data_IF_217442016700
#
_entry.id   IF_217442016700
#
_cell.length_a   1.000
_cell.length_b   1.000
_cell.length_c   1.000
_cell.angle_alpha   90.00
_cell.angle_beta   90.00
_cell.angle_gamma   90.00
#
_symmetry.space_group_name_H-M   'P 1'
#
loop_
_entity.id
_entity.type
_entity.pdbx_description
1 polymer ?
#
# COMPACT_ATOMS: atom_id res chain seq x y z
N UNK A 1 -45.33 -13.99 -11.00
CA UNK A 1 -45.96 -12.82 -11.34
C UNK A 1 -44.72 -11.84 -10.65
N UNK A 2 -43.32 -11.75 -12.22
CA UNK A 2 -43.46 -10.69 -12.87
C UNK A 2 -43.28 -9.20 -12.47
N UNK A 3 -42.18 -8.40 -11.94
CA UNK A 3 -41.79 -6.99 -12.72
C UNK A 3 -40.61 -6.73 -12.46
N UNK A 4 -40.16 -7.03 -13.70
CA UNK A 4 -38.71 -6.64 -14.03
C UNK A 4 -38.44 -5.36 -14.61
N UNK A 5 -38.07 -4.41 -13.89
CA UNK A 5 -37.68 -2.85 -14.42
C UNK A 5 -36.46 -3.29 -14.94
N UNK A 6 -36.08 -3.06 -16.47
CA UNK A 6 -35.25 -2.57 -17.23
C UNK A 6 -35.01 -1.28 -17.37
N UNK A 7 -34.10 -0.53 -16.70
CA UNK A 7 -33.62 0.89 -17.30
C UNK A 7 -33.00 1.05 -19.01
N UNK A 8 -33.15 1.13 -19.88
CA UNK A 8 -32.70 1.57 -21.29
C UNK A 8 -32.10 2.81 -21.06
N UNK A 9 -30.48 2.78 -21.48
CA UNK A 9 -29.88 3.76 -21.82
C UNK A 9 -29.92 4.07 -23.62
N UNK A 10 -30.26 5.69 -23.93
CA UNK A 10 -30.59 5.64 -25.10
C UNK A 10 -29.15 6.39 -25.54
N UNK A 11 -28.58 5.67 -26.44
CA UNK A 11 -27.86 6.09 -27.09
C UNK A 11 -27.98 7.06 -28.53
N UNK A 12 -27.70 8.34 -28.15
CA UNK A 12 -27.85 9.22 -29.52
C UNK A 12 -26.63 9.16 -30.76
N UNK A 13 -26.89 8.60 -31.56
CA UNK A 13 -26.05 8.48 -32.90
C UNK A 13 -26.30 9.82 -33.61
N UNK A 14 -25.89 10.95 -33.66
CA UNK A 14 -25.79 11.87 -34.77
C UNK A 14 -24.70 11.88 -35.88
N UNK A 15 -25.30 11.11 -37.11
CA UNK A 15 -24.15 11.35 -38.30
C UNK A 15 -23.87 12.94 -39.02
N UNK A 16 -23.44 13.21 -38.83
CA UNK A 16 -22.88 14.53 -39.61
C UNK A 16 -22.18 14.48 -40.85
N UNK A 17 -22.22 14.22 -42.02
CA UNK A 17 -20.87 14.52 -42.80
C UNK A 17 -20.81 15.56 -43.12
N UNK A 18 -20.06 16.53 -42.68
CA UNK A 18 -19.50 17.25 -43.37
C UNK A 18 -18.07 17.09 -43.65
N UNK A 19 -17.89 17.51 -44.72
CA UNK A 19 -16.43 17.57 -46.10
C UNK A 19 -15.81 18.95 -44.94
N UNK A 20 -15.06 19.60 -44.76
CA UNK A 20 -14.42 20.49 -44.16
C UNK A 20 -12.98 20.10 -43.97
N UNK A 21 -12.31 20.95 -45.35
CA UNK A 21 -11.12 21.91 -45.39
C UNK A 21 -10.46 21.66 -44.42
N UNK A 22 -9.21 20.65 -44.44
CA UNK A 22 -8.02 20.37 -43.09
C UNK A 22 -6.97 21.86 -43.39
N UNK A 23 -7.49 22.56 -42.29
CA UNK A 23 -6.71 23.99 -41.75
C UNK A 23 -5.44 23.17 -41.38
N UNK A 24 -4.15 23.28 -41.51
CA UNK A 24 -2.97 23.05 -40.33
C UNK A 24 -3.06 23.42 -39.73
N UNK A 25 -3.26 23.08 -38.19
CA UNK A 25 -3.56 23.61 -37.20
C UNK A 25 -1.89 23.91 -36.92
N UNK A 26 -1.23 24.85 -36.51
CA UNK A 26 -0.13 24.37 -36.23
C UNK A 26 0.44 24.11 -34.74
N UNK A 27 0.65 23.79 -33.68
CA UNK A 27 0.95 23.19 -32.45
C UNK A 27 1.14 24.16 -31.76
N UNK A 28 -0.16 24.26 -30.76
CA UNK A 28 0.25 25.75 -29.68
C UNK A 28 1.86 25.73 -29.43
N UNK A 29 2.61 27.02 -29.69
CA UNK A 29 4.14 27.04 -29.09
C UNK A 29 3.85 27.19 -27.89
N UNK A 30 4.00 26.23 -26.63
CA UNK A 30 4.27 26.69 -25.24
C UNK A 30 4.52 27.38 -24.86
N UNK A 31 4.30 28.60 -24.43
CA UNK A 31 4.97 29.80 -23.93
C UNK A 31 5.95 29.23 -22.58
N UNK A 32 6.94 29.49 -22.55
CA UNK A 32 7.77 29.14 -21.23
C UNK A 32 7.22 30.64 -20.80
N UNK A 33 6.50 30.40 -19.70
CA UNK A 33 6.32 31.07 -18.48
C UNK A 33 7.88 31.38 -17.50
N UNK A 34 7.87 32.42 -17.83
CA UNK A 34 9.44 32.97 -16.82
C UNK A 34 9.48 31.60 -15.46
N UNK A 35 10.00 30.89 -15.39
CA UNK A 35 10.35 30.36 -13.69
C UNK A 35 10.32 31.30 -13.10
N UNK A 36 9.85 31.04 -12.15
CA UNK A 36 9.39 31.74 -10.59
C UNK A 36 11.01 31.46 -9.91
N UNK A 37 11.26 32.70 -9.49
CA UNK A 37 12.45 32.04 -8.76
C UNK A 37 12.00 31.28 -7.75
N UNK A 38 12.73 30.28 -7.12
CA UNK A 38 12.62 29.57 -5.87
C UNK A 38 12.74 30.31 -4.79
N UNK A 39 11.46 30.73 -4.06
CA UNK A 39 11.81 31.53 -3.06
C UNK A 39 12.04 30.96 -1.60
N UNK A 40 13.53 31.20 -1.12
CA UNK A 40 14.25 30.13 -0.40
C UNK A 40 13.34 29.87 1.04
N UNK A 41 13.49 28.97 1.42
CA UNK A 41 13.05 28.67 2.69
C UNK A 41 11.25 29.56 3.47
N UNK A 42 9.82 29.59 3.12
CA UNK A 42 8.86 29.64 3.45
C UNK A 42 8.64 28.15 4.62
N UNK A 43 8.64 28.75 5.68
CA UNK A 43 8.02 27.88 7.01
C UNK A 43 6.30 27.46 6.06
N UNK A 44 6.29 25.78 6.33
CA UNK A 44 4.90 25.62 5.41
C UNK A 44 3.50 25.92 6.57
N UNK A 45 2.89 27.23 6.01
CA UNK A 45 2.10 27.37 7.22
C UNK A 45 0.86 26.55 7.29
N UNK A 46 0.59 26.21 7.98
CA UNK A 46 -0.55 24.44 8.89
C UNK A 46 -1.64 24.98 8.02
N UNK A 47 -2.81 24.70 7.80
CA UNK A 47 -3.77 25.23 8.18
C UNK A 47 -4.42 24.82 9.54
N UNK A 48 -5.26 25.99 9.58
CA UNK A 48 -6.29 25.63 11.04
C UNK A 48 -7.19 24.71 10.92
N UNK A 49 -7.60 24.38 12.38
CA UNK A 49 -8.37 22.92 12.30
C UNK A 49 -9.87 23.34 11.66
N UNK A 50 -10.46 25.00 11.75
CA UNK A 50 -11.37 25.57 11.81
C UNK A 50 -11.52 25.43 10.16
N UNK A 51 -10.42 25.91 9.34
CA UNK A 51 -10.38 26.38 7.54
C UNK A 51 -10.43 24.56 7.25
N UNK A 52 -9.71 23.59 8.00
CA UNK A 52 -10.25 22.54 7.06
C UNK A 52 -11.66 21.69 7.75
N UNK A 53 -12.11 22.23 9.41
CA UNK A 53 -13.50 21.74 9.05
C UNK A 53 -14.77 22.79 8.10
N UNK A 54 -14.15 24.08 7.84
CA UNK A 54 -14.91 25.05 6.76
C UNK A 54 -14.97 24.02 5.54
N UNK A 55 -13.77 23.60 4.73
CA UNK A 55 -13.53 23.42 3.43
C UNK A 55 -14.11 22.15 3.75
N UNK A 56 -14.17 20.87 4.40
CA UNK A 56 -15.21 20.11 4.52
C UNK A 56 -16.45 20.15 4.40
N UNK A 57 -17.39 20.76 5.49
CA UNK A 57 -18.23 21.50 5.32
C UNK A 57 -18.60 21.88 4.23
N UNK A 58 -18.27 22.74 3.22
CA UNK A 58 -18.52 22.93 2.22
C UNK A 58 -18.33 22.00 1.14
N UNK A 59 -17.52 20.71 1.10
CA UNK A 59 -17.60 19.58 0.50
C UNK A 59 -18.65 18.68 0.91
N UNK A 60 -18.88 18.75 1.63
CA UNK A 60 -19.59 17.34 2.61
C UNK A 60 -21.01 17.53 2.83
N UNK A 61 -20.94 19.36 3.59
CA UNK A 61 -22.39 19.49 4.21
C UNK A 61 -23.89 19.80 3.49
N UNK A 62 -23.83 18.88 2.42
CA UNK A 62 -25.06 18.99 1.59
C UNK A 62 -25.76 17.61 2.01
N UNK A 63 -24.72 17.03 2.26
CA UNK A 63 -25.27 15.16 3.09
C UNK A 63 -25.02 15.08 4.35
N UNK A 64 -26.25 15.34 5.24
CA UNK A 64 -26.41 15.00 6.70
C UNK A 64 -25.57 13.76 7.64
N UNK A 65 -25.86 12.70 6.02
CA UNK A 65 -24.89 11.45 6.87
C UNK A 65 -23.95 11.16 6.46
N UNK A 66 -23.12 12.40 6.48
CA UNK A 66 -21.43 12.05 6.25
C UNK A 66 -21.32 12.83 7.42
N UNK A 67 -20.30 12.81 8.12
CA UNK A 67 -19.96 13.47 9.46
C UNK A 67 -18.22 13.21 9.31
N UNK A 68 -17.55 13.90 9.75
CA UNK A 68 -16.16 14.09 9.61
C UNK A 68 -15.43 14.49 11.21
N UNK A 69 -13.79 13.97 11.10
CA UNK A 69 -13.49 14.04 12.35
C UNK A 69 -12.19 14.48 11.85
N UNK A 70 -11.01 15.49 12.12
CA UNK A 70 -9.74 15.93 11.94
C UNK A 70 -8.94 15.49 13.31
N UNK A 71 -7.75 14.48 12.17
CA UNK A 71 -6.83 13.55 13.24
C UNK A 71 -5.67 14.71 13.86
N UNK A 72 -5.63 15.15 12.77
CA UNK A 72 -4.17 15.32 12.77
C UNK A 72 -4.04 16.38 11.57
N UNK A 73 -2.99 17.26 11.54
CA UNK A 73 -2.25 18.28 10.80
C UNK A 73 -0.90 18.86 11.46
N UNK A 74 0.00 18.68 10.58
CA UNK A 74 1.56 19.02 10.44
C UNK A 74 2.05 18.96 9.33
N UNK A 75 3.41 19.36 8.99
CA UNK A 75 3.95 19.54 7.65
C UNK A 75 4.17 18.41 7.06
N UNK A 76 3.78 18.21 5.21
CA UNK A 76 4.36 17.16 4.32
C UNK A 76 5.64 16.45 4.76
N UNK A 77 5.97 15.30 3.73
CA UNK A 77 7.30 15.14 3.83
C UNK A 77 7.42 15.68 2.42
N UNK A 78 6.73 16.51 1.62
CA UNK A 78 7.08 17.18 0.76
C UNK A 78 7.07 19.31 0.83
N UNK A 79 8.08 19.64 0.79
CA UNK A 79 8.41 21.27 1.43
C UNK A 79 7.44 22.11 0.96
N UNK A 80 6.93 22.81 1.53
CA UNK A 80 5.66 23.37 0.99
C UNK A 80 4.11 23.01 1.22
N UNK A 81 3.81 21.81 1.40
CA UNK A 81 2.62 21.25 1.87
C UNK A 81 2.63 20.73 3.26
N UNK A 82 1.12 21.10 3.65
CA UNK A 82 0.71 20.47 4.99
C UNK A 82 0.34 19.66 4.38
N UNK A 83 0.05 18.29 6.00
CA UNK A 83 -0.46 17.07 5.39
C UNK A 83 -2.20 17.08 6.66
N UNK A 84 -2.56 16.85 6.38
CA UNK A 84 -4.26 16.87 7.17
C UNK A 84 -4.92 15.67 7.07
N UNK A 85 -4.69 14.97 8.00
CA UNK A 85 -5.59 13.58 8.37
C UNK A 85 -6.74 13.61 8.80
N UNK A 86 -8.05 13.04 7.92
CA UNK A 86 -9.34 13.47 8.05
C UNK A 86 -10.14 11.80 8.46
N UNK A 87 -10.88 11.48 9.10
CA UNK A 87 -11.77 10.65 9.20
C UNK A 87 -13.37 10.69 8.75
N UNK A 88 -13.52 10.67 7.48
CA UNK A 88 -14.91 10.49 6.83
C UNK A 88 -15.86 9.52 7.13
N UNK A 89 -16.69 9.85 8.11
CA UNK A 89 -17.91 8.53 8.27
C UNK A 89 -19.02 9.04 7.38
N UNK A 90 -19.42 7.80 6.46
CA UNK A 90 -20.80 7.89 6.13
C UNK A 90 -21.55 6.19 6.05
N UNK A 91 -22.39 6.28 5.27
CA UNK A 91 -23.48 4.63 5.56
C UNK A 91 -22.70 3.44 5.49
N UNK A 92 -21.77 3.86 4.75
CA UNK A 92 -20.50 2.16 4.03
C UNK A 92 -19.47 2.14 5.28
N UNK A 93 -19.68 3.15 6.42
CA UNK A 93 -18.49 3.51 7.30
C UNK A 93 -17.34 4.30 7.40
N UNK A 94 -16.51 4.13 8.14
CA UNK A 94 -15.45 5.01 8.68
C UNK A 94 -14.46 4.85 7.28
N UNK A 95 -13.78 5.76 6.92
CA UNK A 95 -12.63 5.96 6.08
C UNK A 95 -11.64 6.78 6.18
N UNK A 96 -10.37 6.65 6.92
CA UNK A 96 -9.50 7.91 6.92
C UNK A 96 -8.78 8.21 5.33
N UNK A 97 -8.92 9.20 5.49
CA UNK A 97 -8.51 10.45 3.92
C UNK A 97 -7.26 11.52 4.36
N UNK A 98 -6.50 11.68 3.51
CA UNK A 98 -5.32 12.23 3.02
C UNK A 98 -5.66 13.13 2.69
N UNK A 99 -5.68 14.69 3.04
CA UNK A 99 -5.44 15.89 2.05
C UNK A 99 -4.02 16.05 2.48
N UNK A 100 -3.90 16.98 1.16
CA UNK A 100 -2.12 17.72 1.04
C UNK A 100 -2.86 19.45 0.58
N UNK A 101 -2.49 20.01 1.58
CA UNK A 101 -2.47 21.65 1.60
C UNK A 101 -1.57 22.56 0.86
N UNK A 102 -1.87 23.13 0.20
CA UNK A 102 -0.73 24.25 -0.48
C UNK A 102 -0.12 25.51 0.83
N UNK A 103 1.21 25.40 0.58
CA UNK A 103 1.47 26.39 1.56
C UNK A 103 0.96 28.37 1.69
N UNK A 104 0.62 28.07 0.25
CA UNK A 104 -0.58 29.20 -0.11
C UNK A 104 -2.04 29.64 1.25
N UNK A 105 -2.02 27.79 1.55
CA UNK A 105 -3.45 27.53 1.82
C UNK A 105 -4.65 27.56 1.13
N UNK A 106 -4.61 27.76 -0.42
CA UNK A 106 -5.60 27.71 -1.22
C UNK A 106 -5.92 26.45 -2.23
N UNK A 107 -5.11 25.57 -2.04
CA UNK A 107 -5.54 24.12 -2.86
C UNK A 107 -5.29 22.87 -1.97
N UNK A 108 -6.28 22.50 -2.14
CA UNK A 108 -6.25 20.90 -1.70
C UNK A 108 -6.03 19.61 -2.90
N UNK A 109 -5.04 18.91 -2.42
CA UNK A 109 -4.71 17.79 -2.85
C UNK A 109 -5.21 16.54 -2.83
N UNK A 110 -5.83 15.70 -2.67
CA UNK A 110 -6.89 14.85 -2.45
C UNK A 110 -6.07 13.07 -3.14
N UNK A 111 -5.18 13.20 -4.01
CA UNK A 111 -4.51 12.45 -4.42
C UNK A 111 -3.34 11.84 -3.75
N UNK A 112 -2.53 11.13 -4.85
CA UNK A 112 -1.20 10.49 -3.89
C UNK A 112 -0.19 11.19 -4.34
N UNK A 113 0.88 11.39 -3.79
CA UNK A 113 1.84 12.25 -4.06
C UNK A 113 2.71 11.05 -4.42
N UNK A 114 3.75 11.06 -5.76
CA UNK A 114 4.17 10.75 -6.40
C UNK A 114 5.63 10.92 -6.65
N UNK A 115 6.57 10.33 -6.26
CA UNK A 115 7.74 10.61 -6.77
C UNK A 115 8.68 10.66 -8.10
N UNK A 116 9.11 12.32 -8.28
CA UNK A 116 9.64 12.87 -9.78
C UNK A 116 10.82 12.78 -9.96
N UNK A 117 11.26 12.06 -10.89
CA UNK A 117 12.50 12.73 -11.55
C UNK A 117 12.97 11.20 -12.27
N UNK A 118 14.21 11.34 -12.88
CA UNK A 118 15.12 10.30 -13.50
C UNK A 118 14.76 8.81 -12.84
N UNK A 119 15.08 9.18 -11.80
CA UNK A 119 15.22 7.63 -10.97
C UNK A 119 13.98 7.94 -9.64
N UNK A 120 12.61 7.86 -9.82
CA UNK A 120 11.82 8.23 -8.89
C UNK A 120 11.51 7.05 -8.20
N UNK A 121 12.14 6.10 -7.91
CA UNK A 121 11.72 4.71 -7.07
C UNK A 121 13.58 4.24 -5.86
N UNK A 122 14.22 5.22 -6.57
CA UNK A 122 15.51 4.82 -6.00
C UNK A 122 15.76 4.81 -4.38
N UNK A 123 15.21 6.43 -3.84
CA UNK A 123 15.05 6.28 -2.14
C UNK A 123 14.37 5.37 -1.85
N UNK A 124 13.44 4.67 -2.52
CA UNK A 124 12.30 3.78 -1.97
C UNK A 124 13.03 2.28 -1.82
N UNK A 125 13.91 2.06 -2.83
CA UNK A 125 14.40 0.82 -3.26
C UNK A 125 15.96 0.83 -2.10
N UNK A 126 16.06 1.88 -2.54
CA UNK A 126 17.28 2.00 -1.19
C UNK A 126 17.18 1.83 0.54
N UNK A 127 15.85 2.24 0.97
CA UNK A 127 15.43 2.00 2.53
C UNK A 127 15.04 0.83 2.19
N UNK A 128 14.24 -0.09 1.30
CA UNK A 128 14.28 -1.48 1.60
C UNK A 128 15.16 -2.50 1.50
N UNK A 129 16.27 -2.37 0.59
CA UNK A 129 17.19 -2.90 0.55
C UNK A 129 18.03 -3.35 1.65
N UNK A 130 18.43 -1.98 2.23
CA UNK A 130 18.55 -1.61 3.69
C UNK A 130 18.02 -2.12 4.85
N UNK A 131 17.04 -2.32 4.88
CA UNK A 131 15.83 -2.65 5.74
C UNK A 131 15.12 -3.61 6.04
N UNK A 132 15.05 -4.46 4.69
CA UNK A 132 14.04 -5.69 4.96
C UNK A 132 14.75 -6.40 5.95
N UNK A 133 13.95 -7.48 6.70
CA UNK A 133 14.50 -8.30 7.88
C UNK A 133 13.41 -9.24 7.76
N UNK A 134 12.86 -9.66 6.84
CA UNK A 134 11.96 -10.49 6.88
C UNK A 134 12.33 -12.22 6.05
N UNK A 135 11.67 -13.30 5.51
CA UNK A 135 12.02 -14.26 5.16
C UNK A 135 11.85 -13.93 3.77
N UNK A 136 12.85 -14.70 2.79
CA UNK A 136 13.34 -14.25 1.70
C UNK A 136 13.19 -15.76 0.54
N UNK A 137 12.75 -15.40 -0.89
CA UNK A 137 13.20 -16.05 -1.64
C UNK A 137 13.83 -16.08 -2.55
N UNK A 138 14.55 -16.87 -3.80
CA UNK A 138 14.74 -16.40 -5.14
C UNK A 138 16.71 -15.73 -4.45
N UNK A 139 17.40 -15.55 -5.36
CA UNK A 139 18.74 -15.03 -5.19
C UNK A 139 19.33 -13.95 -4.38
N UNK A 140 20.00 -14.00 -3.67
CA UNK A 140 20.17 -12.63 -2.81
C UNK A 140 20.71 -11.36 -3.70
N UNK A 141 21.31 -11.84 -5.05
CA UNK A 141 21.21 -10.88 -5.75
C UNK A 141 20.95 -10.66 -7.21
N UNK A 142 19.74 -10.59 -6.96
CA UNK A 142 18.58 -10.75 -7.92
C UNK A 142 18.80 -9.22 -9.02
N UNK A 143 18.54 -9.03 -10.16
CA UNK A 143 18.32 -8.03 -11.21
C UNK A 143 16.46 -7.21 -10.26
N UNK A 144 15.94 -8.16 -9.76
CA UNK A 144 14.54 -7.74 -9.38
C UNK A 144 14.15 -8.32 -7.48
N UNK A 145 14.10 -7.18 -7.11
CA UNK A 145 13.73 -7.75 -5.53
C UNK A 145 12.05 -6.85 -5.50
N UNK A 146 11.30 -7.90 -5.52
CA UNK A 146 9.90 -8.09 -4.87
C UNK A 146 10.03 -7.92 -3.00
N UNK A 147 9.59 -7.00 -2.58
CA UNK A 147 9.20 -6.96 -1.16
C UNK A 147 7.63 -6.58 -1.20
N UNK A 148 6.80 -8.09 -0.94
CA UNK A 148 5.33 -7.74 -0.25
C UNK A 148 5.06 -7.14 1.26
N UNK A 149 4.65 -6.20 2.01
CA UNK A 149 4.15 -5.64 3.56
C UNK A 149 3.02 -6.50 3.25
N UNK A 150 2.66 -7.61 4.28
CA UNK A 150 1.56 -8.22 4.29
C UNK A 150 0.92 -8.48 5.59
N UNK A 151 0.03 -9.07 6.13
CA UNK A 151 -0.86 -9.17 7.00
C UNK A 151 -1.72 -10.48 7.30
N UNK A 152 -0.72 -10.99 8.17
CA UNK A 152 -1.91 -12.59 8.24
C UNK A 152 -2.93 -12.81 8.74
N UNK A 153 -3.58 -11.40 8.82
CA UNK A 153 -5.13 -11.50 8.90
C UNK A 153 -5.89 -11.13 8.07
N UNK A 154 -5.05 -10.26 7.44
CA UNK A 154 -5.37 -9.19 6.46
C UNK A 154 -6.06 -10.49 5.42
N UNK A 155 -7.64 -10.30 4.88
CA UNK A 155 -8.32 -11.09 3.91
C UNK A 155 -7.98 -10.64 2.48
N UNK A 156 -7.20 -9.37 2.30
CA UNK A 156 -6.95 -9.16 0.87
C UNK A 156 -5.38 -9.58 0.54
N UNK A 157 -5.04 -9.76 1.78
CA UNK A 157 -3.26 -10.54 1.72
C UNK A 157 -3.81 -11.71 1.23
N UNK A 158 -4.55 -13.11 2.19
CA UNK A 158 -4.89 -14.39 2.09
C UNK A 158 -5.34 -14.26 -0.02
N UNK A 159 -6.07 -13.49 -0.29
CA UNK A 159 -6.68 -13.06 -1.88
C UNK A 159 -5.40 -13.19 -2.46
N UNK A 160 -4.65 -11.72 -2.18
CA UNK A 160 -3.47 -11.50 -3.40
C UNK A 160 -2.75 -13.25 -3.23
N UNK A 161 -2.24 -14.10 -2.38
CA UNK A 161 -1.42 -14.66 -2.15
C UNK A 161 -0.80 -16.10 -3.67
N UNK A 162 -2.06 -16.04 -4.04
CA UNK A 162 -2.01 -17.00 -5.33
C UNK A 162 -1.42 -15.87 -6.39
N UNK A 163 -1.57 -14.87 -6.72
CA UNK A 163 -1.36 -13.87 -7.49
C UNK A 163 0.03 -13.88 -7.06
N UNK A 164 0.19 -13.47 -6.31
CA UNK A 164 2.26 -13.38 -5.74
C UNK A 164 3.15 -14.56 -5.94
N UNK A 165 2.49 -15.87 -6.11
CA UNK A 165 2.75 -17.39 -6.13
C UNK A 165 2.93 -17.41 -7.66
N UNK A 166 1.72 -17.24 -8.40
CA UNK A 166 1.91 -17.15 -10.15
C UNK A 166 2.66 -16.23 -10.24
N UNK A 167 3.38 -14.87 -9.93
CA UNK A 167 4.00 -13.75 -10.71
C UNK A 167 5.62 -14.50 -10.26
N UNK A 168 5.89 -15.12 -9.06
CA UNK A 168 7.12 -15.87 -8.62
C UNK A 168 7.03 -16.75 -9.63
N UNK A 169 6.44 -18.03 -9.93
CA UNK A 169 6.39 -18.90 -11.01
C UNK A 169 7.22 -18.19 -12.11
N UNK A 170 6.31 -17.29 -12.74
CA UNK A 170 7.19 -16.51 -14.03
C UNK A 170 8.32 -15.86 -13.48
N UNK A 171 9.00 -15.67 -12.44
CA UNK A 171 9.75 -14.98 -12.09
C UNK A 171 11.40 -15.45 -11.53
N UNK A 172 11.55 -16.29 -11.85
CA UNK A 172 12.32 -17.58 -10.84
C UNK A 172 13.72 -17.39 -10.60
N UNK A 173 14.29 -15.84 -11.49
CA UNK A 173 15.31 -15.13 -10.87
C UNK A 173 15.42 -13.94 -9.96
N UNK A 174 14.02 -13.54 -9.51
CA UNK A 174 13.89 -11.96 -8.80
C UNK A 174 14.37 -12.97 -7.52
N UNK A 175 13.92 -12.29 -6.46
CA UNK A 175 13.95 -12.17 -5.04
C UNK A 175 12.88 -11.70 -4.48
N UNK A 176 12.24 -12.57 -3.65
CA UNK A 176 11.04 -11.93 -3.04
C UNK A 176 11.40 -11.86 -1.19
N UNK A 177 10.76 -10.69 -0.90
CA UNK A 177 10.89 -10.81 0.56
C UNK A 177 9.70 -10.33 1.09
N UNK A 178 9.05 -11.47 2.31
CA UNK A 178 7.84 -11.12 2.44
C UNK A 178 8.39 -10.28 4.05
N UNK A 179 7.45 -8.85 3.81
CA UNK A 179 7.81 -8.53 5.31
C UNK A 179 6.66 -8.26 5.84
N UNK A 180 6.24 -8.75 7.29
CA UNK A 180 5.50 -8.37 8.51
C UNK A 180 4.93 -7.23 8.29
N UNK A 181 3.55 -6.76 7.91
CA UNK A 181 3.22 -5.18 8.63
C UNK A 181 1.43 -5.36 9.22
N UNK A 182 1.89 -5.94 10.48
CA UNK A 182 0.11 -6.28 11.16
C UNK A 182 -0.41 -4.75 11.03
N UNK A 183 -1.85 -4.82 11.01
CA UNK A 183 -2.60 -3.69 11.37
C UNK A 183 -3.03 -3.33 11.94
N UNK A 184 -3.24 -2.25 12.78
CA UNK A 184 -3.78 -2.15 14.26
C UNK A 184 -5.38 -2.64 14.43
N UNK A 185 -5.75 -2.60 13.60
CA UNK A 185 -7.27 -3.05 13.80
C UNK A 185 -7.46 -4.42 13.80
N UNK A 186 -6.45 -5.62 13.16
CA UNK A 186 -6.52 -6.75 13.81
C UNK A 186 -5.53 -7.12 14.37
N UNK A 187 -6.40 -7.99 15.76
CA UNK A 187 -6.19 -8.23 17.27
C UNK A 187 -5.34 -9.02 17.22
N UNK A 188 -5.36 -10.39 16.03
CA UNK A 188 -4.11 -11.40 16.18
C UNK A 188 -3.02 -10.98 15.25
N UNK A 189 -3.10 -10.19 14.48
CA UNK A 189 -1.79 -10.14 13.25
C UNK A 189 -0.27 -9.51 13.69
N UNK A 190 -0.34 -8.77 14.97
CA UNK A 190 0.78 -8.85 15.57
C UNK A 190 1.68 -10.45 16.35
N UNK A 191 0.70 -10.86 16.73
CA UNK A 191 1.35 -12.28 17.59
C UNK A 191 1.45 -13.05 16.08
N UNK A 192 1.17 -13.30 15.02
CA UNK A 192 0.99 -13.77 13.79
C UNK A 192 2.39 -13.30 13.07
N UNK A 193 2.25 -12.18 13.16
CA UNK A 193 4.19 -11.42 12.46
C UNK A 193 4.99 -12.39 13.38
N UNK A 194 5.26 -12.16 14.83
CA UNK A 194 5.87 -12.64 15.49
C UNK A 194 6.17 -14.11 15.27
N UNK A 195 5.49 -14.62 14.97
CA UNK A 195 5.47 -16.13 14.57
C UNK A 195 6.45 -16.35 13.48
N UNK A 196 5.88 -15.55 12.47
CA UNK A 196 6.45 -15.62 11.01
C UNK A 196 8.20 -15.30 11.05
N UNK A 197 8.63 -14.56 11.73
CA UNK A 197 9.63 -13.91 12.31
C UNK A 197 10.57 -15.20 12.63
N UNK A 198 10.08 -15.98 13.94
CA UNK A 198 10.40 -17.09 14.52
C UNK A 198 10.63 -17.93 13.71
N UNK A 199 9.07 -18.39 12.67
CA UNK A 199 9.53 -19.73 12.17
C UNK A 199 10.57 -19.23 10.87
N UNK A 200 10.82 -17.66 9.96
CA UNK A 200 11.78 -18.06 9.07
C UNK A 200 13.35 -17.59 10.05
N UNK A 201 13.50 -17.37 11.01
CA UNK A 201 14.69 -17.85 11.84
C UNK A 201 14.88 -19.13 12.15
N UNK A 202 14.08 -20.16 12.28
CA UNK A 202 14.58 -21.53 12.52
C UNK A 202 14.73 -22.31 11.53
N UNK A 203 13.66 -21.83 10.12
CA UNK A 203 13.97 -22.43 9.25
C UNK A 203 13.21 -21.28 7.45
N UNK A 204 14.31 -21.56 6.84
CA UNK A 204 13.70 -20.31 5.81
C UNK A 204 12.53 -21.15 5.19
N UNK A 205 12.77 -22.44 4.46
CA UNK A 205 11.72 -23.64 3.98
C UNK A 205 10.27 -24.00 4.41
N UNK A 206 10.41 -23.49 6.17
CA UNK A 206 8.99 -23.89 7.09
C UNK A 206 8.02 -22.65 7.36
N UNK A 207 8.88 -21.75 7.04
CA UNK A 207 7.83 -20.21 7.26
C UNK A 207 7.01 -20.20 6.03
N UNK A 208 7.62 -20.30 4.61
CA UNK A 208 6.67 -20.57 3.81
C UNK A 208 5.17 -21.41 4.00
N UNK A 209 5.87 -22.51 4.23
CA UNK A 209 4.25 -23.70 4.56
C UNK A 209 4.10 -22.87 5.62
N UNK A 210 4.29 -22.34 6.96
CA UNK A 210 3.88 -21.35 7.75
C UNK A 210 3.15 -20.38 7.40
N UNK A 211 3.18 -19.58 5.97
CA UNK A 211 2.67 -18.59 5.79
C UNK A 211 1.40 -18.89 4.80
N UNK A 212 1.77 -19.97 4.25
CA UNK A 212 0.46 -20.44 3.23
C UNK A 212 -0.50 -21.15 4.25
N UNK A 213 -0.38 -21.93 5.21
CA UNK A 213 -1.57 -22.68 5.88
C UNK A 213 -2.03 -21.85 7.25
N UNK A 214 -1.63 -20.81 7.54
CA UNK A 214 -1.83 -19.95 8.11
C UNK A 214 -2.82 -18.91 7.32
N UNK A 215 -2.60 -18.54 6.28
CA UNK A 215 -3.57 -18.11 5.09
C UNK A 215 -4.80 -19.12 4.74
N UNK A 216 -4.48 -20.08 4.71
CA UNK A 216 -5.13 -21.25 4.98
C UNK A 216 -6.63 -21.36 5.79
N UNK A 217 -6.31 -21.15 6.73
CA UNK A 217 -6.56 -21.41 8.38
C UNK A 217 -6.99 -19.63 9.11
N UNK A 218 -7.47 -18.87 8.16
CA UNK A 218 -7.34 -17.82 8.52
C UNK A 218 -8.73 -17.54 9.25
N UNK A 219 -9.68 -17.93 8.11
CA UNK A 219 -11.51 -18.03 8.63
C UNK A 219 -11.38 -18.80 10.46
N UNK A 220 -10.09 -20.01 10.59
CA UNK A 220 -10.66 -20.39 11.84
C UNK A 220 -9.78 -20.50 13.38
N UNK A 221 -9.22 -18.80 12.68
CA UNK A 221 -8.35 -18.02 14.06
C UNK A 221 -8.73 -17.16 14.40
N UNK A 222 -8.98 -16.90 15.62
CA UNK A 222 -9.70 -15.86 16.59
C UNK A 222 -8.47 -15.65 17.69
N UNK A 223 -9.12 -14.16 18.02
CA UNK A 223 -7.51 -13.73 19.47
C UNK A 223 -7.46 -14.68 20.09
N UNK A 224 -8.62 -15.44 20.99
CA UNK A 224 -9.01 -16.41 21.97
C UNK A 224 -8.18 -17.58 21.88
N UNK A 225 -8.09 -18.02 20.24
CA UNK A 225 -7.52 -19.01 20.04
C UNK A 225 -5.78 -19.20 18.87
N UNK A 226 -5.36 -18.10 18.97
CA UNK A 226 -4.80 -17.62 18.56
C UNK A 226 -3.26 -18.52 18.24
N UNK A 227 -2.49 -18.18 19.58
CA UNK A 227 -1.42 -19.18 20.07
C UNK A 227 -1.77 -20.52 20.26
N UNK A 228 -3.07 -21.40 20.30
CA UNK A 228 -2.68 -22.78 20.00
C UNK A 228 -2.74 -22.56 18.49
N UNK A 229 -3.53 -22.19 18.01
CA UNK A 229 -3.51 -22.66 16.22
C UNK A 229 -2.28 -22.14 15.67
N UNK A 230 -1.30 -21.08 15.87
CA UNK A 230 0.03 -20.84 15.79
C UNK A 230 1.18 -21.40 15.39
N UNK A 231 0.73 -21.90 16.97
CA UNK A 231 1.66 -23.41 17.40
C UNK A 231 1.76 -24.76 16.93
N UNK A 232 0.34 -25.12 16.41
CA UNK A 232 0.09 -26.14 15.94
C UNK A 232 0.42 -25.85 13.94
N UNK A 233 -0.16 -24.83 14.00
CA UNK A 233 0.46 -24.67 11.96
C UNK A 233 1.98 -24.65 12.03
N UNK A 234 2.62 -23.94 12.92
CA UNK A 234 4.25 -23.98 12.91
C UNK A 234 4.51 -25.38 13.12
N UNK A 235 4.35 -26.81 14.16
CA UNK A 235 4.68 -27.88 14.02
C UNK A 235 4.15 -28.34 12.58
N UNK A 236 2.93 -28.27 12.14
CA UNK A 236 2.64 -28.57 11.06
C UNK A 236 3.66 -28.08 9.53
N UNK A 237 4.44 -27.20 10.05
CA UNK A 237 5.19 -26.82 8.85
C UNK A 237 6.60 -27.08 9.00
N UNK A 238 6.92 -27.78 9.95
CA UNK A 238 8.09 -28.41 10.11
C UNK A 238 9.01 -27.69 11.33
N UNK A 239 8.46 -27.08 12.34
CA UNK A 239 9.51 -26.81 13.54
C UNK A 239 9.12 -26.99 14.60
N UNK A 240 9.25 -26.76 15.57
CA UNK A 240 9.23 -26.92 16.90
C UNK A 240 8.15 -25.77 17.49
N UNK A 241 7.04 -26.28 17.57
CA UNK A 241 5.55 -25.21 17.94
C UNK A 241 5.72 -24.49 19.15
N UNK A 242 6.55 -25.39 20.31
CA UNK A 242 6.85 -24.77 21.26
C UNK A 242 7.69 -23.42 21.55
N UNK A 243 8.98 -23.96 20.59
CA UNK A 243 9.74 -23.54 20.85
C UNK A 243 9.88 -21.98 19.85
N UNK A 244 8.78 -22.03 18.75
CA UNK A 244 8.35 -20.86 18.33
C UNK A 244 7.69 -20.00 19.12
N UNK A 245 6.44 -20.51 19.78
CA UNK A 245 5.69 -19.92 20.61
C UNK A 245 7.01 -18.98 21.80
N UNK A 246 7.73 -19.98 21.89
CA UNK A 246 9.01 -19.41 23.19
C UNK A 246 9.48 -17.93 23.01
N UNK A 247 9.77 -18.26 21.23
CA UNK A 247 10.76 -16.95 20.36
C UNK A 247 9.95 -16.06 19.82
N UNK A 248 8.46 -16.68 19.81
CA UNK A 248 7.40 -14.99 19.44
C UNK A 248 7.10 -14.20 20.49
N UNK A 249 7.46 -15.02 22.03
CA UNK A 249 7.18 -13.77 22.99
C UNK A 249 8.31 -13.01 23.24
N UNK A 250 9.45 -12.98 22.83
CA UNK A 250 10.43 -11.98 22.89
C UNK A 250 10.21 -10.45 22.88
N UNK A 251 10.99 -10.21 23.57
CA UNK A 251 11.14 -8.46 23.14
C UNK A 251 12.01 -8.34 21.54
N UNK A 252 12.66 -8.93 21.43
CA UNK A 252 13.63 -8.65 20.12
C UNK A 252 12.89 -9.24 19.23
N UNK A 253 11.97 -9.82 18.93
CA UNK A 253 11.26 -10.42 18.06
C UNK A 253 9.91 -9.53 17.62
N UNK A 254 9.73 -8.75 19.34
CA UNK A 254 8.85 -7.37 18.95
C UNK A 254 9.51 -6.59 18.20
N UNK A 255 10.50 -6.23 18.38
CA UNK A 255 11.44 -4.99 17.66
C UNK A 255 11.81 -5.11 16.29
N UNK A 256 11.89 -6.70 16.02
CA UNK A 256 11.65 -7.18 14.51
C UNK A 256 10.41 -6.57 13.65
N UNK A 257 9.34 -7.11 14.62
CA UNK A 257 8.07 -6.91 13.82
C UNK A 257 7.83 -5.11 13.56
N UNK A 258 8.34 -4.44 14.84
CA UNK A 258 8.27 -3.21 14.85
C UNK A 258 9.32 -2.39 13.33
N UNK A 259 10.08 -2.84 13.47
CA UNK A 259 11.19 -2.63 12.44
C UNK A 259 10.44 -2.29 10.72
N UNK A 260 9.91 -3.55 10.89
CA UNK A 260 8.81 -3.95 9.76
C UNK A 260 8.26 -3.26 9.46
N UNK A 261 7.56 -2.50 10.35
CA UNK A 261 6.12 -1.38 10.77
C UNK A 261 6.91 -0.10 9.97
N UNK A 262 7.71 -0.24 10.90
CA UNK A 262 8.42 1.27 10.59
C UNK A 262 9.10 2.03 8.96
N UNK A 263 9.21 0.18 8.39
CA UNK A 263 10.23 0.53 6.83
C UNK A 263 9.21 0.49 6.37
N UNK A 264 7.91 -0.27 6.11
CA UNK A 264 7.11 0.01 5.58
C UNK A 264 5.98 1.11 5.53
N UNK A 265 6.16 2.26 7.04
CA UNK A 265 6.07 3.40 6.89
C UNK A 265 6.85 4.28 6.11
N UNK A 266 8.32 4.30 6.37
CA UNK A 266 8.91 4.43 5.72
C UNK A 266 8.68 5.10 4.11
N UNK A 267 8.73 4.36 3.48
CA UNK A 267 8.22 3.58 2.29
C UNK A 267 7.06 4.22 2.16
N UNK A 268 6.10 4.45 2.47
CA UNK A 268 4.63 5.27 2.02
C UNK A 268 3.72 3.99 2.42
N UNK A 269 4.01 3.04 3.20
CA UNK A 269 2.67 1.61 3.14
C UNK A 269 1.97 2.22 3.73
N UNK A 270 0.59 2.18 3.78
CA UNK A 270 -0.35 2.54 4.55
C UNK A 270 -1.54 1.25 4.59
N UNK A 271 -1.23 0.21 4.14
CA UNK A 271 -2.27 -0.63 3.92
C UNK A 271 -1.73 -2.06 3.43
N UNK A 272 -2.01 -3.50 3.90
CA UNK A 272 -1.78 -4.10 2.82
C UNK A 272 -2.93 -5.09 2.33
N UNK A 273 -1.91 -5.99 1.13
CA UNK A 273 -1.03 -5.95 0.83
C UNK A 273 -0.59 -4.84 -0.14
N UNK A 274 0.57 -4.55 0.42
CA UNK A 274 1.27 -3.41 -0.29
C UNK A 274 2.82 -4.42 -1.03
N UNK A 275 3.12 -3.86 -2.64
CA UNK A 275 4.26 -4.55 -3.40
C UNK A 275 5.42 -3.34 -3.82
N UNK A 276 6.26 -3.89 -3.27
CA UNK A 276 7.30 -3.17 -4.13
C UNK A 276 8.15 -3.63 -5.47
N UNK A 277 8.26 -3.49 -6.51
CA UNK A 277 9.23 -3.91 -7.29
C UNK A 277 10.33 -3.04 -7.69
N UNK A 278 11.50 -3.11 -7.30
CA UNK A 278 12.70 -2.32 -7.40
C UNK A 278 12.44 -1.03 -6.82
N UNK A 279 11.64 -0.98 -5.57
CA UNK A 279 11.49 0.34 -4.88
C UNK A 279 9.81 1.39 -5.75
N UNK A 280 9.26 0.42 -6.81
CA UNK A 280 8.01 1.21 -7.51
C UNK A 280 6.82 0.01 -6.57
N UNK A 281 6.53 1.14 -5.91
CA UNK A 281 5.19 0.73 -5.03
C UNK A 281 4.59 -0.18 -6.35
N UNK A 282 3.68 -0.97 -6.03
CA UNK A 282 2.77 -1.29 -6.93
C UNK A 282 0.97 -1.96 -5.76
N UNK A 283 -0.10 -1.62 -6.60
CA UNK A 283 -1.45 -2.24 -5.34
C UNK A 283 -0.91 -3.67 -5.66
N UNK A 284 -0.93 -4.25 -4.29
CA UNK A 284 -1.07 -5.87 -3.95
C UNK A 284 -2.26 -6.40 -4.60
N UNK A 285 -3.51 -5.86 -4.65
CA UNK A 285 -4.42 -6.76 -6.00
C UNK A 285 -3.90 -6.50 -7.75
N UNK A 286 -3.25 -6.32 -8.36
CA UNK A 286 -2.63 -6.01 -9.37
C UNK A 286 -2.88 -7.32 -9.92
N UNK A 287 -3.50 -7.48 -11.42
CA UNK A 287 -3.38 -8.57 -11.73
C UNK A 287 -1.91 -9.37 -12.05
N UNK A 288 -1.86 -10.64 -12.35
CA UNK A 288 -0.31 -10.89 -12.89
C UNK A 288 0.52 -10.82 -13.59
N UNK A 289 -0.86 -10.11 -14.84
CA UNK A 289 0.09 -9.87 -16.30
C UNK A 289 0.52 -8.06 -15.80
N UNK A 290 -0.30 -7.70 -15.15
CA UNK A 290 0.14 -6.11 -15.22
C UNK A 290 1.90 -6.09 -14.12
N UNK A 291 1.50 -7.05 -13.05
CA UNK A 291 2.52 -7.46 -12.10
C UNK A 291 4.14 -7.75 -12.76
N UNK A 292 3.97 -9.00 -13.76
CA UNK A 292 5.05 -9.32 -14.87
C UNK A 292 5.26 -8.36 -15.57
N UNK A 293 4.51 -7.62 -16.10
CA UNK A 293 5.56 -6.47 -17.13
C UNK A 293 5.90 -5.69 -16.20
N UNK A 294 5.56 -4.62 -15.09
CA UNK A 294 6.01 -4.41 -13.95
C UNK A 294 7.75 -4.55 -13.44
N UNK A 295 7.39 -6.01 -13.45
CA UNK A 295 9.17 -7.05 -13.33
C UNK A 295 9.45 -6.79 -14.21
N UNK A 296 9.07 -6.87 -15.53
CA UNK A 296 10.09 -7.07 -16.65
C UNK A 296 10.58 -6.02 -17.31
N UNK A 297 9.86 -4.83 -17.67
CA UNK A 297 10.12 -3.87 -17.21
C UNK A 297 11.62 -3.08 -15.94
N UNK A 298 11.35 -3.10 -15.22
CA UNK A 298 12.23 -3.15 -14.13
C UNK A 298 13.63 -4.23 -14.22
N UNK A 299 13.33 -5.04 -14.71
CA UNK A 299 14.77 -6.03 -14.97
C UNK A 299 15.46 -5.30 -16.05
N UNK A 300 15.02 -4.85 -17.01
CA UNK A 300 15.62 -4.43 -18.06
C UNK A 300 16.13 -2.66 -17.77
N UNK A 301 15.76 -2.00 -16.64
CA UNK A 301 16.25 -0.98 -16.61
C UNK A 301 17.80 -0.41 -15.67
N UNK A 302 18.58 -1.76 -16.02
CA UNK A 302 19.91 -1.68 -15.64
C UNK A 302 20.73 -0.39 -15.79
#
# INVERSE_FOLDING_TARGET
>A
MTHMHRTLLAAFLLSGILSGIAIAQTPPTLQTRPAAKASTGDATVLPSEDTVNSFLLQMFGYDPTITWKVNDIRPSEVPGLAEVLVVITNAQGSNPNRLLVSSDGKHAITGDVLPFGAKPFEEARARLEKGVNGPAKGPAKAAVTIVEFSDMQCPHCQKAAPTIDQLLAHEPDARFVFQSFPLPAHNWAEKAADYVDCVGRASNDAVWKFIQKTFDEQANITEANTDEKLKAIATASGVNGDEIAACAAKPDTKARVEASVALGKSVGVNGTPTLFINGRNVPGGAPVDVLKKITDFQASQK
#
